data_IF_256484198836
#
_entry.id   IF_256484198836
#
_cell.length_a   1.000
_cell.length_b   1.000
_cell.length_c   1.000
_cell.angle_alpha   90.00
_cell.angle_beta   90.00
_cell.angle_gamma   90.00
#
_symmetry.space_group_name_H-M   'P 1'
#
loop_
_entity.id
_entity.type
_entity.pdbx_description
1 polymer ?
#
# COMPACT_ATOMS: atom_id res chain seq x y z
N UNK A 1 2.14 -2.18 12.64
CA UNK A 1 1.60 -3.38 12.05
C UNK A 1 0.75 -4.12 12.71
N UNK A 2 0.02 -4.05 12.45
CA UNK A 2 -1.49 -5.25 13.69
C UNK A 2 -1.64 -6.59 12.57
N UNK A 3 -1.56 -7.94 13.31
CA UNK A 3 -1.86 -9.15 12.55
C UNK A 3 -3.14 -9.62 13.21
N UNK A 4 -3.82 -10.44 12.36
CA UNK A 4 -5.37 -10.89 12.83
C UNK A 4 -5.51 -12.15 11.74
N UNK A 5 -7.43 -12.30 11.58
CA UNK A 5 -7.82 -13.37 11.00
C UNK A 5 -9.27 -12.71 10.30
N UNK A 6 -9.31 -12.71 9.38
CA UNK A 6 -10.20 -12.55 8.25
C UNK A 6 -10.92 -13.98 7.51
N UNK A 7 -12.09 -14.10 8.01
CA UNK A 7 -12.65 -15.65 7.65
C UNK A 7 -11.84 -16.93 7.36
N UNK A 8 -11.15 -16.93 8.51
CA UNK A 8 -10.01 -18.11 8.58
C UNK A 8 -8.34 -17.82 8.15
N UNK A 9 -8.82 -16.83 7.43
CA UNK A 9 -7.11 -16.20 6.97
C UNK A 9 -6.29 -15.26 7.73
N UNK A 10 -4.94 -16.01 7.90
CA UNK A 10 -4.07 -14.76 8.40
C UNK A 10 -3.89 -13.54 7.58
N UNK A 11 -4.29 -12.48 8.11
CA UNK A 11 -4.00 -11.17 7.08
C UNK A 11 -2.84 -9.95 8.36
N UNK A 12 -2.31 -9.86 7.94
CA UNK A 12 -1.05 -8.44 8.52
C UNK A 12 -1.92 -6.83 7.81
N UNK A 13 -2.31 -5.60 8.70
CA UNK A 13 -2.07 -4.66 8.04
C UNK A 13 -0.96 -3.51 8.75
N UNK A 14 -0.87 -3.31 7.67
CA UNK A 14 0.82 -2.21 7.31
C UNK A 14 0.27 -0.43 7.42
N UNK A 15 0.08 0.30 8.15
CA UNK A 15 -0.16 1.55 7.64
C UNK A 15 1.01 2.26 7.30
N UNK A 16 1.36 2.50 6.01
CA UNK A 16 2.43 3.56 5.20
C UNK A 16 2.85 4.82 5.56
N UNK A 17 2.32 4.84 6.22
CA UNK A 17 2.42 6.71 6.60
C UNK A 17 2.58 6.81 8.01
N UNK A 18 2.59 5.45 8.77
CA UNK A 18 2.64 5.42 10.15
C UNK A 18 1.40 5.29 11.09
N UNK A 19 0.94 4.70 11.73
CA UNK A 19 -0.14 4.61 12.50
C UNK A 19 -1.08 5.99 12.93
N UNK A 20 0.31 7.67 13.19
CA UNK A 20 -0.55 8.65 12.97
C UNK A 20 -0.72 9.45 11.84
N UNK A 21 -0.32 8.65 10.69
CA UNK A 21 -0.16 9.21 9.67
C UNK A 21 0.85 10.66 9.27
N UNK A 22 1.47 10.37 10.18
CA UNK A 22 2.94 11.22 10.21
C UNK A 22 4.01 11.31 9.13
N UNK A 23 4.58 9.89 8.78
CA UNK A 23 5.40 9.99 7.50
C UNK A 23 4.90 10.46 6.48
N UNK A 24 5.42 11.31 5.20
CA UNK A 24 5.36 11.54 4.63
C UNK A 24 6.11 10.13 3.46
N UNK A 25 5.02 10.47 2.11
CA UNK A 25 5.66 9.45 1.27
C UNK A 25 7.01 9.37 0.70
N UNK A 26 8.03 10.58 0.53
CA UNK A 26 9.17 10.46 0.37
C UNK A 26 10.11 10.17 1.66
N UNK A 27 9.52 9.50 2.89
CA UNK A 27 10.13 8.99 3.93
C UNK A 27 9.62 7.74 4.05
N UNK A 28 8.88 7.12 3.77
CA UNK A 28 8.79 5.49 3.79
C UNK A 28 9.27 5.22 3.40
N UNK A 29 9.86 3.66 4.34
CA UNK A 29 10.87 3.17 4.07
C UNK A 29 10.36 1.43 3.64
N UNK A 30 9.98 1.98 2.21
CA UNK A 30 9.34 0.24 1.14
C UNK A 30 9.96 -0.90 1.93
N UNK A 31 11.56 -0.67 1.53
CA UNK A 31 12.16 -2.10 1.94
C UNK A 31 12.23 -2.42 3.32
N UNK A 32 12.07 -1.61 4.67
CA UNK A 32 12.21 -2.00 5.71
C UNK A 32 10.22 -2.77 6.11
N UNK A 33 9.47 -1.84 5.48
CA UNK A 33 8.01 -2.63 5.59
C UNK A 33 7.72 -3.72 4.85
N UNK A 34 8.25 -3.84 3.32
CA UNK A 34 7.78 -4.93 2.41
C UNK A 34 8.96 -6.47 3.52
N UNK A 35 10.17 -6.28 3.91
CA UNK A 35 10.96 -7.24 4.31
C UNK A 35 10.49 -7.56 6.06
N UNK A 36 9.56 -6.76 6.76
CA UNK A 36 8.40 -7.17 7.63
C UNK A 36 7.24 -7.97 7.71
N UNK A 37 6.94 -7.55 6.36
CA UNK A 37 6.12 -8.56 5.90
C UNK A 37 6.00 -10.11 5.22
N UNK A 38 7.38 -10.00 4.51
CA UNK A 38 7.96 -10.76 4.56
C UNK A 38 8.05 -12.34 5.71
N UNK A 39 9.04 -11.79 6.43
CA UNK A 39 9.78 -12.02 7.80
C UNK A 39 8.53 -13.11 8.30
N UNK A 40 6.84 -12.64 8.41
CA UNK A 40 6.16 -13.05 8.75
C UNK A 40 5.27 -13.84 8.00
N UNK A 41 5.73 -14.31 6.93
CA UNK A 41 5.26 -14.83 5.93
C UNK A 41 3.96 -15.00 5.04
N UNK A 42 4.10 -13.35 4.85
CA UNK A 42 2.91 -12.82 4.03
C UNK A 42 3.63 -13.27 2.37
N UNK A 43 2.48 -13.43 1.85
CA UNK A 43 2.81 -14.02 0.23
C UNK A 43 1.89 -13.52 -0.48
N UNK A 44 1.03 -12.54 -0.41
CA UNK A 44 0.22 -11.54 -1.47
C UNK A 44 0.16 -10.00 -0.17
N UNK A 45 0.33 -9.24 -1.03
CA UNK A 45 -0.14 -7.76 -1.02
C UNK A 45 -1.10 -7.13 -1.56
N UNK A 46 -1.85 -6.85 -0.84
CA UNK A 46 -3.00 -5.91 -1.07
C UNK A 46 -2.68 -4.36 -0.98
N UNK A 47 -2.18 -3.65 -2.17
CA UNK A 47 -1.79 -1.82 -1.70
C UNK A 47 -3.17 -0.53 -2.07
N UNK A 48 -3.47 -0.09 -1.53
CA UNK A 48 -4.16 1.23 -1.50
C UNK A 48 -3.54 2.25 -1.70
N UNK A 49 -3.87 3.39 -2.42
CA UNK A 49 -3.32 4.32 -3.02
C UNK A 49 -4.62 5.36 -3.32
N UNK A 50 -4.43 6.93 -2.52
CA UNK A 50 -5.14 8.07 -3.06
C UNK A 50 -4.48 8.64 -3.91
N UNK A 51 -4.92 8.71 -5.74
CA UNK A 51 -4.39 9.29 -6.43
C UNK A 51 -5.58 10.15 -7.48
N UNK A 52 -4.69 11.08 -8.45
CA UNK A 52 -5.36 11.56 -9.01
C UNK A 52 -5.88 11.08 -10.49
N UNK A 53 -6.95 11.04 -11.08
CA UNK A 53 -7.02 10.76 -12.46
C UNK A 53 -6.68 11.54 -13.51
N UNK A 54 -5.84 11.16 -14.40
CA UNK A 54 -5.67 11.73 -15.61
C UNK A 54 -6.63 11.16 -16.95
N UNK A 55 -7.24 10.18 -16.75
CA UNK A 55 -8.02 9.72 -17.81
C UNK A 55 -9.26 10.39 -17.40
N UNK A 56 -10.21 11.13 -18.00
CA UNK A 56 -11.11 11.37 -18.26
C UNK A 56 -12.47 10.90 -17.75
N UNK A 57 -12.21 9.91 -18.15
CA UNK A 57 -13.38 8.50 -18.12
C UNK A 57 -13.49 7.91 -16.46
N UNK A 58 -12.38 8.17 -15.31
CA UNK A 58 -12.88 8.01 -14.19
C UNK A 58 -12.78 9.49 -13.36
N UNK A 59 -14.06 8.92 -12.41
CA UNK A 59 -14.60 9.78 -11.99
C UNK A 59 -13.82 9.89 -10.17
N UNK A 60 -13.86 10.83 -9.24
CA UNK A 60 -13.58 10.59 -7.51
C UNK A 60 -14.44 9.35 -7.12
N UNK A 61 -13.81 8.51 -6.70
CA UNK A 61 -13.97 7.35 -5.96
C UNK A 61 -14.45 6.09 -6.51
N UNK A 62 -13.94 6.38 -8.16
CA UNK A 62 -13.74 5.04 -8.69
C UNK A 62 -12.82 4.28 -8.50
N UNK A 63 -12.83 2.82 -8.27
CA UNK A 63 -11.40 2.03 -8.58
C UNK A 63 -11.05 0.80 -9.43
N UNK A 64 -9.86 1.27 -9.39
CA UNK A 64 -8.89 0.65 -10.46
C UNK A 64 -8.01 -0.06 -9.90
N UNK A 65 -7.40 -1.17 -10.59
CA UNK A 65 -6.35 -2.08 -10.34
C UNK A 65 -5.31 -2.13 -11.40
N UNK A 66 -4.35 -0.85 -11.22
CA UNK A 66 -3.34 -0.75 -12.28
C UNK A 66 -2.40 -2.15 -12.84
N UNK A 67 -2.16 -2.43 -14.12
CA UNK A 67 -1.76 -3.34 -14.32
C UNK A 67 0.09 -2.76 -15.12
N UNK A 68 0.31 -1.70 -14.78
CA UNK A 68 1.64 -1.15 -15.02
C UNK A 68 1.67 0.74 -14.62
N UNK A 69 3.03 1.20 -14.83
CA UNK A 69 3.15 2.35 -13.79
C UNK A 69 4.34 2.87 -14.52
N UNK A 70 4.27 4.50 -14.13
CA UNK A 70 5.58 4.83 -14.91
C UNK A 70 6.11 5.76 -13.45
N UNK A 71 7.52 5.53 -13.26
CA UNK A 71 8.36 6.19 -12.51
C UNK A 71 8.92 7.28 -12.37
N UNK A 72 8.10 7.99 -11.50
CA UNK A 72 8.66 9.57 -12.01
C UNK A 72 9.71 9.79 -9.85
N UNK A 73 9.12 8.49 -9.68
CA UNK A 73 10.27 8.44 -7.64
C UNK A 73 11.70 9.58 -8.24
N UNK A 74 11.68 10.42 -7.24
CA UNK A 74 13.21 11.39 -7.05
C UNK A 74 14.06 10.67 -5.66
N UNK A 75 14.62 9.87 -5.59
CA UNK A 75 15.35 9.95 -4.00
C UNK A 75 16.10 10.53 -3.54
#
# INVERSE_FOLDING_TARGET
>A
MSVGEIHGKPVAFLPRHGVQHSIPPHKVNYKAETYALHKIGVKRIIATNAVGAINAEFAPSDLVVPHDLVDFTKL
#
